data_IF_535447922358
#
_entry.id   IF_535447922358
#
_cell.length_a   1.000
_cell.length_b   1.000
_cell.length_c   1.000
_cell.angle_alpha   90.00
_cell.angle_beta   90.00
_cell.angle_gamma   90.00
#
_symmetry.space_group_name_H-M   'P 1'
#
loop_
_entity.id
_entity.type
_entity.pdbx_description
1 polymer ?
#
# COMPACT_ATOMS: atom_id res chain seq x y z
N UNK A 1 -2.24 -10.23 34.95
CA UNK A 1 -1.70 -10.45 36.34
C UNK A 1 -2.54 -9.57 37.68
N UNK A 2 -2.53 -10.75 38.17
CA UNK A 2 -3.12 -10.52 39.59
C UNK A 2 -2.01 -9.78 40.95
N UNK A 3 -0.70 -9.95 40.61
CA UNK A 3 -0.11 -9.50 41.88
C UNK A 3 0.27 -7.88 41.74
N UNK A 4 -0.32 -7.29 41.41
CA UNK A 4 -0.47 -5.24 41.71
C UNK A 4 0.72 -4.86 40.86
N UNK A 5 1.52 -5.73 40.17
CA UNK A 5 3.28 -5.22 39.52
C UNK A 5 3.43 -5.61 38.34
N UNK A 6 2.96 -6.87 38.00
CA UNK A 6 3.60 -7.34 36.71
C UNK A 6 2.15 -6.49 35.75
N UNK A 7 2.89 -6.53 34.32
CA UNK A 7 1.95 -6.44 33.18
C UNK A 7 2.11 -6.65 32.06
N UNK A 8 1.56 -7.11 30.76
CA UNK A 8 2.02 -6.70 29.19
C UNK A 8 2.68 -6.10 29.18
N UNK A 9 3.73 -6.09 27.76
CA UNK A 9 4.15 -4.97 27.18
C UNK A 9 3.91 -5.79 25.61
N UNK A 10 4.53 -4.25 24.49
CA UNK A 10 5.11 -4.68 23.21
C UNK A 10 6.11 -4.85 23.37
N UNK A 11 6.48 -6.49 22.71
CA UNK A 11 7.78 -7.05 22.22
C UNK A 11 9.01 -6.80 23.39
N UNK A 12 8.74 -6.69 24.81
CA UNK A 12 9.31 -6.65 26.09
C UNK A 12 9.93 -5.01 26.31
N UNK A 13 9.39 -4.49 25.71
CA UNK A 13 9.41 -2.55 25.79
C UNK A 13 8.63 -2.26 26.88
N UNK A 14 8.88 -1.88 28.21
CA UNK A 14 8.17 -1.82 29.71
C UNK A 14 7.92 -0.31 29.29
N UNK A 15 7.75 0.47 28.78
CA UNK A 15 6.89 1.94 28.49
C UNK A 15 6.40 1.46 27.35
N UNK A 16 5.76 0.83 26.58
CA UNK A 16 4.75 0.19 25.78
C UNK A 16 3.51 -1.16 26.94
N UNK A 17 3.04 0.19 27.20
CA UNK A 17 1.84 -1.00 28.11
C UNK A 17 0.63 -1.51 27.33
N UNK A 18 0.34 -2.82 27.56
CA UNK A 18 -0.23 -3.27 26.35
C UNK A 18 -1.87 -3.41 27.32
N UNK A 19 -2.97 -2.29 26.72
CA UNK A 19 -4.32 -2.57 27.56
C UNK A 19 -4.64 -4.18 27.82
N UNK A 20 -5.69 -4.49 28.81
CA UNK A 20 -6.27 -5.26 28.67
C UNK A 20 -7.49 -5.75 27.85
N UNK A 21 -7.35 -5.95 26.52
CA UNK A 21 -8.21 -6.12 25.39
C UNK A 21 -9.67 -6.78 25.85
N UNK A 22 -9.99 -7.27 26.59
CA UNK A 22 -10.59 -8.70 27.10
C UNK A 22 -11.01 -8.17 28.20
N UNK A 23 -11.03 -6.87 29.04
CA UNK A 23 -11.68 -5.73 29.93
C UNK A 23 -13.17 -5.18 29.19
N UNK A 24 -13.77 -5.77 29.40
CA UNK A 24 -15.48 -4.10 29.35
C UNK A 24 -14.98 -3.15 28.90
N UNK A 25 -14.46 -2.79 30.44
CA UNK A 25 -14.27 -1.13 30.02
C UNK A 25 -13.26 -0.30 29.47
N UNK A 26 -12.18 -1.82 29.02
CA UNK A 26 -11.53 -0.96 28.12
C UNK A 26 -12.39 -1.32 26.52
N UNK A 27 -12.97 -1.78 26.08
CA UNK A 27 -13.51 -2.26 24.94
C UNK A 27 -14.77 -0.98 24.96
N UNK A 28 -15.74 -1.08 25.89
CA UNK A 28 -16.31 0.50 25.93
C UNK A 28 -15.69 1.93 25.63
N UNK A 29 -14.46 2.14 26.16
CA UNK A 29 -13.65 3.47 25.80
C UNK A 29 -13.63 2.97 25.05
N UNK A 30 -12.64 2.49 24.18
CA UNK A 30 -12.32 2.21 23.06
C UNK A 30 -13.28 2.22 21.35
N UNK A 31 -13.98 1.76 21.96
CA UNK A 31 -15.65 1.60 21.05
C UNK A 31 -16.14 3.49 20.79
N UNK A 32 -16.27 3.63 22.57
CA UNK A 32 -16.26 5.38 22.30
C UNK A 32 -15.57 6.24 21.93
N UNK A 33 -14.28 5.95 21.52
CA UNK A 33 -13.09 6.82 21.47
C UNK A 33 -13.70 6.83 19.58
N UNK A 34 -13.87 5.82 19.05
CA UNK A 34 -14.32 5.35 17.21
C UNK A 34 -16.10 6.21 17.27
N UNK A 35 -16.68 6.32 18.28
CA UNK A 35 -18.03 7.01 17.96
C UNK A 35 -17.69 8.95 18.15
N UNK A 36 -16.76 8.69 19.09
CA UNK A 36 -16.10 10.29 19.12
C UNK A 36 -15.75 10.94 18.27
N UNK A 37 -14.61 10.63 17.67
CA UNK A 37 -13.86 10.17 16.38
C UNK A 37 -14.68 10.92 14.85
N UNK A 38 -16.01 9.70 14.96
CA UNK A 38 -16.77 10.08 13.92
C UNK A 38 -17.74 11.03 13.88
N UNK A 39 -18.06 11.66 15.61
CA UNK A 39 -18.98 12.22 15.46
C UNK A 39 -18.69 14.10 15.23
N UNK A 40 -17.09 13.92 16.12
CA UNK A 40 -16.44 15.64 15.94
C UNK A 40 -15.61 15.54 14.86
N UNK A 41 -14.84 14.73 14.01
CA UNK A 41 -14.46 15.02 12.81
C UNK A 41 -14.63 14.40 11.84
N UNK A 42 -15.64 13.33 11.54
CA UNK A 42 -16.20 12.98 10.69
C UNK A 42 -15.07 11.75 10.02
N UNK A 43 -14.43 11.41 10.60
CA UNK A 43 -13.50 10.11 10.22
C UNK A 43 -14.22 9.38 9.22
N UNK A 44 -13.32 8.88 8.78
CA UNK A 44 -13.85 7.83 7.55
C UNK A 44 -13.20 6.45 7.85
N UNK A 45 -12.39 6.16 8.98
CA UNK A 45 -11.70 5.04 8.93
C UNK A 45 -10.75 5.21 9.71
N UNK A 46 -10.23 4.12 10.73
CA UNK A 46 -8.76 4.42 11.48
C UNK A 46 -7.67 3.33 11.24
N UNK A 47 -6.55 3.32 11.60
CA UNK A 47 -5.59 2.94 11.45
C UNK A 47 -5.74 2.03 12.77
N UNK A 48 -5.08 1.07 13.31
CA UNK A 48 -4.77 0.25 14.45
C UNK A 48 -3.68 -0.43 14.23
N UNK A 49 -2.52 0.36 15.12
CA UNK A 49 -0.94 0.26 15.25
C UNK A 49 -0.57 -1.18 15.74
N UNK A 50 0.41 -1.87 15.22
CA UNK A 50 0.45 -3.29 15.76
C UNK A 50 -0.87 -4.17 15.82
N UNK A 51 -1.55 -4.06 15.08
CA UNK A 51 -2.91 -4.98 14.82
C UNK A 51 -2.38 -6.42 15.15
N UNK A 52 -1.43 -6.97 14.53
CA UNK A 52 -0.69 -8.98 14.88
C UNK A 52 -1.03 -9.09 16.15
N UNK A 53 -0.93 -8.64 17.18
CA UNK A 53 -0.50 -8.58 18.18
C UNK A 53 -1.68 -8.18 18.67
N UNK A 54 -3.04 -7.41 18.80
CA UNK A 54 -4.30 -7.50 19.39
C UNK A 54 -5.34 -8.84 19.05
N UNK A 55 -5.92 -8.87 20.25
CA UNK A 55 -6.98 -10.35 20.73
C UNK A 55 -8.29 -9.97 19.20
N UNK A 56 -8.31 -11.16 19.03
CA UNK A 56 -9.50 -11.06 17.46
C UNK A 56 -10.97 -10.72 18.59
N UNK A 57 -10.78 -11.12 18.83
CA UNK A 57 -12.67 -10.76 19.71
C UNK A 57 -13.03 -9.28 19.92
N UNK A 58 -11.51 -8.23 20.53
CA UNK A 58 -11.58 -7.06 20.02
C UNK A 58 -11.67 -6.66 19.02
N UNK A 59 -11.25 -6.97 18.21
CA UNK A 59 -11.04 -6.54 16.73
C UNK A 59 -12.17 -6.90 16.12
N UNK A 60 -13.27 -7.96 16.77
CA UNK A 60 -14.57 -8.06 16.06
C UNK A 60 -15.44 -7.15 17.05
N UNK A 61 -15.03 -6.83 17.69
CA UNK A 61 -16.03 -5.28 18.71
C UNK A 61 -15.46 -4.41 17.97
N UNK A 62 -14.43 -4.27 17.53
CA UNK A 62 -14.43 -2.93 16.59
C UNK A 62 -14.77 -2.86 15.09
N UNK A 63 -14.66 -3.70 14.84
CA UNK A 63 -15.50 -3.81 13.64
C UNK A 63 -16.67 -4.07 13.71
N UNK A 64 -17.48 -4.15 14.74
CA UNK A 64 -19.34 -3.78 14.77
C UNK A 64 -19.21 -2.55 15.31
N UNK A 65 -18.16 -1.79 15.90
CA UNK A 65 -18.61 -0.53 16.14
C UNK A 65 -18.58 0.54 14.77
N UNK A 66 -17.71 -0.05 14.03
CA UNK A 66 -16.85 0.18 13.12
C UNK A 66 -18.04 1.03 11.82
N UNK A 67 -19.31 -0.68 11.81
CA UNK A 67 -19.77 -0.83 10.61
C UNK A 67 -21.17 -0.01 11.31
N UNK A 68 -21.32 0.12 12.54
CA UNK A 68 -22.79 0.80 13.45
C UNK A 68 -22.22 2.44 13.62
N UNK A 69 -21.39 3.23 13.45
CA UNK A 69 -21.13 4.71 12.87
C UNK A 69 -20.95 4.77 12.05
N UNK A 70 -20.87 4.44 10.83
CA UNK A 70 -20.58 5.04 9.90
C UNK A 70 -20.75 3.99 8.42
N UNK A 71 -21.56 4.55 7.47
CA UNK A 71 -21.09 3.48 6.15
C UNK A 71 -19.97 3.59 5.67
N UNK A 72 -19.46 2.38 5.24
CA UNK A 72 -18.50 2.45 4.69
C UNK A 72 -16.91 2.74 5.63
N UNK A 73 -17.11 2.54 6.62
CA UNK A 73 -15.96 2.73 7.62
C UNK A 73 -14.70 2.33 7.31
N UNK A 74 -13.84 2.96 7.65
CA UNK A 74 -12.23 1.60 6.76
C UNK A 74 -11.54 1.77 8.26
N UNK A 75 -11.67 -0.07 8.86
CA UNK A 75 -10.91 -0.19 9.73
C UNK A 75 -9.53 -1.11 9.10
N UNK A 76 -8.19 -0.27 9.71
CA UNK A 76 -7.04 -1.18 8.70
C UNK A 76 -6.28 -1.21 9.82
N UNK A 77 -5.75 -2.20 10.01
CA UNK A 77 -4.51 -2.86 10.98
C UNK A 77 -3.08 -3.06 10.41
N UNK A 78 -2.34 -2.36 11.44
CA UNK A 78 -0.62 -2.75 11.22
C UNK A 78 -0.43 -4.07 11.03
N UNK A 79 -0.08 -4.92 10.36
CA UNK A 79 0.75 -6.25 10.21
C UNK A 79 1.90 -6.23 9.37
N UNK A 80 3.21 -6.80 9.92
CA UNK A 80 3.98 -7.03 8.91
C UNK A 80 4.36 -8.19 8.54
N UNK A 81 3.88 -9.73 9.15
CA UNK A 81 4.04 -10.57 8.57
C UNK A 81 2.73 -11.70 8.73
N UNK A 82 2.57 -12.83 8.18
CA UNK A 82 2.26 -13.76 8.13
C UNK A 82 1.23 -13.96 6.74
N UNK A 83 -0.17 -14.46 7.27
CA UNK A 83 -1.32 -15.39 6.46
C UNK A 83 -2.33 -13.97 6.74
N UNK A 84 -2.22 -13.03 6.06
CA UNK A 84 -3.18 -11.67 5.91
C UNK A 84 -4.50 -12.20 5.89
N UNK A 85 -4.88 -13.19 5.95
CA UNK A 85 -6.44 -13.29 5.78
C UNK A 85 -7.13 -13.65 7.02
N UNK A 86 -6.04 -14.02 8.16
CA UNK A 86 -6.03 -13.94 9.15
C UNK A 86 -6.80 -12.79 10.16
N UNK A 87 -6.54 -11.66 9.24
CA UNK A 87 -7.27 -10.33 9.76
C UNK A 87 -8.12 -9.50 8.95
N UNK A 88 -7.89 -10.02 7.39
CA UNK A 88 -9.09 -9.09 6.45
C UNK A 88 -9.59 -10.28 6.06
N UNK A 89 -11.19 -10.24 6.80
CA UNK A 89 -12.51 -10.83 6.63
C UNK A 89 -13.94 -10.03 6.95
N UNK A 90 -14.85 -10.58 6.86
CA UNK A 90 -15.86 -10.04 6.98
C UNK A 90 -16.46 -9.68 8.94
N UNK A 91 -15.37 -10.29 9.52
CA UNK A 91 -15.41 -9.90 10.84
C UNK A 91 -14.57 -9.17 11.43
N UNK A 92 -13.41 -8.85 10.83
CA UNK A 92 -12.38 -8.43 11.61
C UNK A 92 -11.75 -7.01 10.70
N UNK A 93 -10.72 -7.01 10.44
CA UNK A 93 -10.46 -5.63 9.48
C UNK A 93 -10.66 -5.95 8.17
N UNK A 94 -10.63 -4.53 7.62
CA UNK A 94 -11.24 -4.40 6.13
C UNK A 94 -9.69 -4.39 5.62
N UNK A 95 -8.78 -4.09 5.71
CA UNK A 95 -7.52 -4.08 5.13
C UNK A 95 -6.43 -4.42 6.49
N UNK A 96 -5.10 -4.64 5.68
CA UNK A 96 -3.35 -4.74 6.75
C UNK A 96 -2.63 -3.99 5.90
N UNK A 97 -1.63 -3.65 6.31
CA UNK A 97 -0.21 -2.92 5.37
C UNK A 97 0.03 -4.14 4.72
N UNK A 98 0.44 -4.02 3.71
CA UNK A 98 1.07 -5.14 2.65
C UNK A 98 2.63 -4.82 2.74
N UNK A 99 3.52 -5.53 3.94
CA UNK A 99 4.85 -5.00 3.83
C UNK A 99 5.68 -6.49 2.96
N UNK A 100 4.73 -7.47 2.86
CA UNK A 100 5.14 -8.58 1.28
C UNK A 100 5.80 -7.72 0.64
N UNK A 101 4.77 -6.90 -0.11
CA UNK A 101 4.77 -6.14 -1.35
C UNK A 101 5.77 -4.94 -1.32
N UNK A 102 5.61 -4.26 -0.17
CA UNK A 102 6.93 -3.34 0.03
C UNK A 102 8.25 -3.82 -0.27
N UNK A 103 8.50 -5.05 0.58
CA UNK A 103 9.52 -5.62 0.59
C UNK A 103 10.25 -5.94 -0.79
N UNK A 104 8.88 -6.75 -1.13
CA UNK A 104 9.27 -7.22 -2.82
C UNK A 104 9.42 -5.99 -4.33
N UNK A 105 8.64 -4.76 -3.88
CA UNK A 105 9.28 -3.84 -4.62
C UNK A 105 10.18 -2.96 -4.70
N UNK A 106 10.97 -2.72 -3.61
CA UNK A 106 12.37 -2.18 -3.48
C UNK A 106 13.55 -3.30 -4.12
N UNK A 107 13.11 -4.59 -3.44
CA UNK A 107 14.58 -5.30 -3.55
C UNK A 107 14.48 -5.91 -4.99
N UNK A 108 12.97 -6.59 -5.52
CA UNK A 108 12.96 -6.91 -6.92
C UNK A 108 13.05 -5.84 -8.37
N UNK A 109 13.73 -4.42 -7.52
CA UNK A 109 13.74 -3.11 -8.48
C UNK A 109 15.47 -2.97 -8.05
N UNK A 110 15.88 -2.95 -7.13
CA UNK A 110 17.58 -3.32 -6.64
C UNK A 110 18.38 -4.27 -7.00
N UNK A 111 17.78 -5.40 -6.95
CA UNK A 111 18.03 -6.76 -7.47
C UNK A 111 17.79 -7.60 -8.86
N UNK A 112 17.45 -6.05 -9.86
CA UNK A 112 16.81 -6.55 -10.99
C UNK A 112 15.96 -7.75 -11.04
N UNK A 113 15.17 -8.32 -10.33
CA UNK A 113 14.44 -9.10 -10.10
C UNK A 113 12.92 -8.95 -10.35
N UNK A 114 12.24 -8.99 -11.37
CA UNK A 114 10.36 -9.12 -11.48
C UNK A 114 9.60 -9.53 -10.90
N UNK A 115 11.04 -11.76 -10.82
CA UNK A 115 10.14 -12.38 -10.80
C UNK A 115 9.72 -12.58 -9.07
N UNK A 116 10.33 -11.74 -8.40
CA UNK A 116 9.93 -11.77 -6.67
C UNK A 116 9.22 -10.66 -6.69
N UNK A 117 8.48 -10.18 -7.13
CA UNK A 117 7.61 -8.87 -7.59
C UNK A 117 6.27 -9.97 -8.00
N UNK A 118 6.69 -10.22 -9.33
CA UNK A 118 5.25 -11.34 -9.19
C UNK A 118 4.77 -12.36 -8.40
N UNK A 119 6.10 -13.31 -7.92
CA UNK A 119 5.87 -14.35 -6.85
C UNK A 119 5.17 -13.75 -5.73
N UNK A 120 5.06 -12.49 -5.23
CA UNK A 120 5.05 -11.77 -4.28
C UNK A 120 3.47 -11.56 -4.37
N UNK A 121 2.98 -11.10 -5.51
CA UNK A 121 1.45 -10.70 -6.27
C UNK A 121 1.26 -12.38 -6.06
N UNK A 122 1.62 -13.12 -6.67
CA UNK A 122 0.37 -14.72 -6.84
C UNK A 122 0.19 -15.34 -5.34
N UNK A 123 1.40 -15.42 -4.43
CA UNK A 123 1.09 -15.47 -2.97
C UNK A 123 -0.23 -14.63 -1.96
N UNK A 124 0.06 -13.44 -2.70
CA UNK A 124 -1.09 -12.55 -2.10
C UNK A 124 -2.63 -13.04 -2.41
N UNK A 125 -2.22 -12.90 -3.55
CA UNK A 125 -3.77 -13.47 -4.53
C UNK A 125 -3.86 -15.40 -4.22
N UNK A 126 -3.10 -16.04 -3.62
CA UNK A 126 -3.71 -17.27 -3.10
C UNK A 126 -4.41 -17.18 -1.34
N UNK A 127 -4.24 -16.09 -0.75
CA UNK A 127 -4.79 -15.74 0.20
C UNK A 127 -6.71 -15.24 0.16
N UNK A 128 -6.93 -15.12 -0.47
CA UNK A 128 -8.04 -14.39 -1.56
C UNK A 128 -8.05 -13.37 -2.09
N UNK A 129 -9.02 -12.80 -2.37
CA UNK A 129 -9.17 -11.26 -2.59
C UNK A 129 -9.25 -10.57 -1.72
N UNK A 130 -7.97 -10.26 -1.11
CA UNK A 130 -7.84 -9.30 0.00
C UNK A 130 -7.27 -7.41 -0.76
N UNK A 131 -8.21 -6.71 -0.41
CA UNK A 131 -7.71 -5.19 -0.25
C UNK A 131 -6.63 -4.57 0.48
N UNK A 132 -5.48 -4.86 0.24
CA UNK A 132 -4.15 -4.38 0.90
C UNK A 132 -3.90 -3.11 0.99
N UNK A 133 -3.60 -2.46 2.02
CA UNK A 133 -2.69 -0.89 1.83
C UNK A 133 -1.28 -1.42 1.53
N UNK A 134 -1.28 -0.75 0.65
CA UNK A 134 0.16 -0.59 -0.17
C UNK A 134 0.92 0.19 -0.45
N UNK A 135 2.26 0.56 0.21
CA UNK A 135 3.15 1.19 -0.07
C UNK A 135 4.34 1.01 -0.53
N UNK A 136 5.30 1.86 -0.58
CA UNK A 136 6.87 1.85 -0.74
C UNK A 136 7.50 2.36 0.14
N UNK A 137 6.88 3.43 0.85
CA UNK A 137 7.41 3.71 2.19
C UNK A 137 6.20 4.22 3.08
N UNK A 138 6.76 4.25 3.82
CA UNK A 138 6.19 4.67 5.83
C UNK A 138 6.99 5.80 6.83
N UNK A 139 6.10 5.88 7.95
CA UNK A 139 7.11 6.36 9.08
C UNK A 139 8.09 5.59 9.53
N UNK A 140 8.38 4.25 9.47
CA UNK A 140 8.68 3.54 10.10
C UNK A 140 10.03 2.46 9.24
N UNK A 141 10.05 3.07 7.72
CA UNK A 141 11.03 2.18 6.96
C UNK A 141 11.76 4.06 5.99
N UNK A 142 12.70 2.87 5.66
CA UNK A 142 13.27 3.81 5.08
C UNK A 142 12.72 4.65 3.64
N UNK A 143 12.70 6.19 3.51
CA UNK A 143 12.28 6.39 2.24
C UNK A 143 12.39 6.06 1.00
N UNK A 144 11.53 5.75 -0.15
CA UNK A 144 11.67 4.64 -1.46
C UNK A 144 12.81 5.71 -2.10
N UNK A 145 13.05 7.02 -2.21
CA UNK A 145 13.76 7.66 -2.27
C UNK A 145 15.77 6.97 -2.32
N UNK A 146 15.53 6.84 -1.16
CA UNK A 146 16.96 6.39 -0.08
C UNK A 146 17.21 4.96 -0.90
N UNK A 147 16.00 4.35 -0.34
CA UNK A 147 16.11 2.68 -0.84
C UNK A 147 16.76 2.42 -2.23
N UNK A 148 15.90 3.08 -3.19
CA UNK A 148 16.45 2.61 -4.39
C UNK A 148 18.24 2.98 -4.75
N UNK A 149 18.40 2.26 -5.01
CA UNK A 149 20.13 2.08 -5.50
C UNK A 149 20.01 3.13 -7.12
N UNK A 150 19.35 2.34 -8.05
CA UNK A 150 19.28 3.46 -8.76
C UNK A 150 17.90 4.40 -9.00
N UNK A 151 17.48 5.90 -8.71
CA UNK A 151 16.94 6.56 -8.67
C UNK A 151 15.58 6.86 -10.26
N UNK A 152 16.34 6.53 -11.19
CA UNK A 152 15.45 5.99 -12.51
C UNK A 152 14.27 5.31 -12.24
N UNK A 153 14.74 3.94 -11.28
CA UNK A 153 13.59 3.09 -10.92
C UNK A 153 12.33 3.56 -10.00
N UNK A 154 12.50 5.14 -9.19
CA UNK A 154 11.16 5.50 -8.52
C UNK A 154 10.03 5.27 -9.65
N UNK A 155 10.54 5.87 -10.98
CA UNK A 155 9.20 5.60 -12.41
C UNK A 155 8.60 4.28 -12.06
N UNK A 156 9.24 3.04 -12.27
CA UNK A 156 8.35 1.55 -12.06
C UNK A 156 8.06 1.55 -11.06
N UNK A 157 8.50 1.37 -9.99
CA UNK A 157 8.04 1.36 -8.46
C UNK A 157 6.61 1.74 -8.19
N UNK A 158 6.63 3.29 -8.59
CA UNK A 158 5.26 3.93 -8.59
C UNK A 158 4.34 3.49 -9.21
N UNK A 159 4.48 3.38 -10.71
CA UNK A 159 3.84 2.71 -11.74
C UNK A 159 3.03 0.85 -10.94
N UNK A 160 3.85 0.01 -9.98
CA UNK A 160 3.23 -0.70 -9.67
C UNK A 160 2.59 -0.53 -8.32
N UNK A 161 2.93 0.18 -7.67
CA UNK A 161 2.42 0.92 -6.30
C UNK A 161 1.18 0.81 -6.87
N UNK A 162 0.25 1.61 -7.90
CA UNK A 162 -0.52 2.62 -8.46
C UNK A 162 -1.51 1.25 -9.14
N UNK A 163 -1.04 0.40 -9.93
CA UNK A 163 -1.94 -0.72 -10.74
C UNK A 163 -1.77 -1.78 -10.46
N UNK A 164 -1.01 -1.99 -9.19
CA UNK A 164 -1.30 -3.88 -8.86
C UNK A 164 -2.38 -3.99 -7.82
N UNK A 165 -2.89 -4.98 -7.60
CA UNK A 165 -4.05 -5.04 -6.80
C UNK A 165 -3.96 -4.44 -5.07
N UNK A 166 -4.93 -3.95 -4.78
CA UNK A 166 -4.53 -3.17 -3.37
C UNK A 166 -5.39 -1.84 -3.19
N UNK A 167 -4.48 -1.19 -2.01
CA UNK A 167 -5.15 0.28 -2.07
C UNK A 167 -3.72 0.93 -1.96
N UNK A 168 -3.19 2.09 -3.13
CA UNK A 168 -2.00 2.75 -2.96
C UNK A 168 -1.61 3.59 -2.02
N UNK A 169 -0.89 3.75 -1.39
CA UNK A 169 -0.28 5.13 -0.27
C UNK A 169 0.43 5.78 -0.80
N UNK A 170 0.54 6.87 -0.49
CA UNK A 170 2.20 7.76 -0.86
C UNK A 170 1.94 8.05 0.50
N UNK A 171 3.49 7.61 1.28
CA UNK A 171 3.43 8.56 2.74
C UNK A 171 4.13 9.87 2.47
N UNK A 172 3.46 11.11 3.63
CA UNK A 172 3.94 12.20 2.85
C UNK A 172 5.34 12.87 2.94
N UNK A 173 5.79 13.87 1.70
CA UNK A 173 7.08 13.99 1.02
C UNK A 173 7.73 13.01 0.60
N UNK A 174 7.07 11.70 0.07
CA UNK A 174 7.67 10.67 -0.40
C UNK A 174 7.30 11.07 -2.30
N UNK A 175 5.83 12.26 -2.41
CA UNK A 175 5.81 12.73 -3.67
C UNK A 175 6.88 13.22 -4.13
N UNK A 176 7.66 14.36 -2.98
CA UNK A 176 8.99 15.16 -3.94
C UNK A 176 10.02 14.52 -4.07
N UNK A 177 10.18 13.31 -3.68
CA UNK A 177 11.40 12.28 -3.67
C UNK A 177 11.95 12.61 -2.84
N UNK A 178 12.12 13.59 -1.37
CA UNK A 178 12.74 13.19 -0.05
C UNK A 178 13.57 12.13 0.23
N UNK A 179 14.50 12.34 0.62
CA UNK A 179 15.88 11.31 1.13
C UNK A 179 15.19 11.16 2.94
N UNK A 180 15.30 9.88 3.10
CA UNK A 180 15.09 9.59 4.85
C UNK A 180 15.98 8.06 4.72
N UNK A 181 17.18 7.96 5.85
CA UNK A 181 17.18 6.43 6.01
C UNK A 181 17.25 6.25 7.44
N UNK A 182 16.49 5.27 7.91
CA UNK A 182 16.75 4.55 9.32
C UNK A 182 18.01 4.45 10.30
N UNK A 183 17.43 5.19 11.19
CA UNK A 183 18.85 5.30 12.17
C UNK A 183 18.39 4.32 13.21
N UNK A 184 19.38 4.15 13.95
CA UNK A 184 19.07 2.90 15.18
C UNK A 184 18.84 3.56 16.05
N UNK A 185 18.19 4.80 16.32
CA UNK A 185 17.73 5.08 17.66
C UNK A 185 17.19 6.21 17.51
N UNK A 186 16.11 6.72 16.10
CA UNK A 186 15.73 7.93 15.82
C UNK A 186 15.05 7.55 14.74
N UNK A 187 13.46 7.76 14.47
CA UNK A 187 13.06 8.46 13.41
C UNK A 187 13.22 9.43 12.90
N UNK A 188 13.85 10.40 13.23
CA UNK A 188 13.52 11.89 12.74
C UNK A 188 13.78 12.25 11.20
N UNK A 189 14.56 11.25 10.82
CA UNK A 189 14.98 11.31 9.44
C UNK A 189 14.11 10.78 8.45
N UNK A 190 12.82 10.06 8.83
CA UNK A 190 11.68 9.67 8.28
C UNK A 190 10.40 10.42 8.27
N UNK A 191 10.70 11.01 9.27
CA UNK A 191 9.33 12.04 10.11
C UNK A 191 10.14 13.48 10.12
N UNK A 192 10.37 14.35 8.96
CA UNK A 192 10.93 15.58 8.90
C UNK A 192 10.01 16.80 9.09
N UNK A 193 9.69 17.93 9.58
CA UNK A 193 8.69 19.36 9.00
C UNK A 193 9.24 19.24 7.90
N UNK A 194 7.93 19.56 6.98
CA UNK A 194 8.61 20.11 5.60
C UNK A 194 7.78 21.49 5.96
N UNK A 195 8.37 22.68 4.93
CA UNK A 195 7.63 24.06 4.66
C UNK A 195 7.07 23.65 3.55
N UNK A 196 5.65 23.47 2.99
CA UNK A 196 4.70 23.21 2.02
C UNK A 196 5.44 24.23 1.37
N UNK A 197 5.38 25.78 1.60
CA UNK A 197 5.86 26.85 0.68
C UNK A 197 6.82 26.27 -0.17
N UNK A 198 8.29 25.58 0.14
CA UNK A 198 9.51 25.04 -0.30
C UNK A 198 8.81 24.33 -1.65
N UNK A 199 8.04 23.78 -1.52
CA UNK A 199 7.15 22.57 -2.85
C UNK A 199 6.13 23.22 -3.30
N UNK A 200 6.10 24.30 -3.20
CA UNK A 200 4.67 24.94 -3.48
C UNK A 200 4.37 25.16 -5.46
N UNK A 201 5.48 24.61 -6.11
CA UNK A 201 5.73 24.36 -7.51
C UNK A 201 5.92 23.15 -7.75
N UNK A 202 6.07 22.42 -7.11
CA UNK A 202 6.52 20.61 -7.48
C UNK A 202 5.92 20.05 -8.46
N UNK A 203 4.43 20.14 -8.38
CA UNK A 203 3.47 19.24 -9.16
C UNK A 203 4.27 20.12 -10.74
N UNK A 204 4.79 20.96 -11.16
CA UNK A 204 5.22 21.08 -12.85
C UNK A 204 6.78 20.86 -12.53
N UNK A 205 7.13 21.07 -11.40
CA UNK A 205 8.95 21.40 -11.35
C UNK A 205 9.53 19.94 -11.04
N UNK A 206 8.75 19.34 -9.90
CA UNK A 206 9.40 18.30 -9.51
C UNK A 206 9.00 16.90 -10.27
N UNK A 207 9.64 16.09 -11.01
CA UNK A 207 9.00 14.93 -11.33
C UNK A 207 8.63 13.88 -11.10
N UNK A 208 9.11 13.53 -9.98
CA UNK A 208 8.38 12.68 -8.96
C UNK A 208 7.10 12.74 -8.50
N UNK A 209 6.26 14.16 -8.00
CA UNK A 209 5.55 14.70 -7.51
C UNK A 209 4.70 14.83 -9.03
N UNK A 210 5.15 15.63 -9.72
CA UNK A 210 4.64 14.94 -11.50
C UNK A 210 3.83 13.51 -12.28
N UNK A 211 4.66 12.66 -11.83
CA UNK A 211 4.45 11.35 -12.06
C UNK A 211 3.33 10.75 -11.06
N UNK A 212 3.82 11.69 -9.60
CA UNK A 212 2.38 10.60 -8.38
C UNK A 212 1.57 11.56 -8.65
N UNK A 213 1.01 12.29 -9.67
CA UNK A 213 0.09 12.90 -9.41
C UNK A 213 -0.68 12.66 -10.68
N UNK A 214 -0.13 12.40 -11.89
CA UNK A 214 -0.21 11.73 -13.15
C UNK A 214 -1.08 10.07 -12.99
N UNK A 215 0.21 9.27 -12.09
CA UNK A 215 -0.46 7.99 -11.72
C UNK A 215 -1.96 7.99 -10.49
N UNK A 216 -2.05 8.89 -10.11
CA UNK A 216 -3.07 8.98 -8.87
C UNK A 216 -4.57 9.60 -10.08
N UNK A 217 -4.10 10.47 -11.33
CA UNK A 217 -5.40 10.80 -12.26
C UNK A 217 -5.65 9.13 -12.90
N UNK A 218 -4.90 8.62 -13.38
CA UNK A 218 -4.77 7.59 -14.33
C UNK A 218 -5.33 6.65 -13.43
N UNK A 219 -5.72 6.13 -12.16
CA UNK A 219 -6.44 5.35 -11.32
C UNK A 219 -7.42 5.32 -11.16
N UNK A 220 -7.45 7.20 -10.65
CA UNK A 220 -8.90 7.35 -10.72
C UNK A 220 -9.61 7.43 -11.87
N UNK A 221 -9.05 7.75 -12.77
CA UNK A 221 -9.94 7.68 -13.99
C UNK A 221 -10.28 6.00 -14.54
N UNK A 222 -9.91 5.16 -14.33
CA UNK A 222 -9.40 3.76 -14.84
C UNK A 222 -10.00 2.86 -13.30
N UNK A 223 -11.32 2.42 -13.63
CA UNK A 223 -12.02 1.42 -12.21
C UNK A 223 -11.37 -0.17 -12.35
N UNK A 224 -10.70 -0.46 -13.98
CA UNK A 224 -10.41 -1.28 -13.89
C UNK A 224 -8.63 -1.71 -12.86
N UNK A 225 -7.91 -0.52 -12.71
CA UNK A 225 -7.00 -0.43 -11.66
C UNK A 225 -7.64 -0.98 -10.28
N UNK A 226 -8.83 -0.20 -9.89
CA UNK A 226 -8.97 -0.53 -8.58
C UNK A 226 -10.09 -1.86 -8.27
N UNK A 227 -10.85 -2.56 -9.39
CA UNK A 227 -11.54 -3.77 -9.45
C UNK A 227 -11.47 -4.43 -10.01
N UNK A 228 -10.55 -4.43 -10.70
CA UNK A 228 -10.35 -5.24 -12.35
C UNK A 228 -9.22 -7.05 -11.72
N UNK A 229 -10.15 -8.13 -12.49
CA UNK A 229 -8.92 -8.97 -12.43
C UNK A 229 -7.46 -8.30 -12.64
N UNK A 230 -6.86 -9.81 -12.57
CA UNK A 230 -5.10 -9.30 -12.44
C UNK A 230 -4.80 -10.51 -13.24
N UNK A 231 -3.90 -10.26 -14.14
CA UNK A 231 -3.44 -11.77 -15.00
C UNK A 231 -1.97 -11.20 -15.27
N UNK A 232 -0.99 -12.07 -15.13
CA UNK A 232 0.56 -12.04 -15.73
C UNK A 232 0.34 -12.27 -17.16
N UNK A 233 1.06 -11.04 -17.96
CA UNK A 233 1.00 -11.68 -19.39
C UNK A 233 2.52 -12.01 -19.72
N UNK A 234 3.45 -10.72 -19.04
CA UNK A 234 5.21 -11.25 -19.64
C UNK A 234 5.49 -11.07 -17.77
N UNK A 235 6.74 -12.03 -18.37
CA UNK A 235 7.79 -12.00 -16.87
C UNK A 235 9.29 -12.28 -17.13
N UNK A 236 10.39 -11.57 -17.29
CA UNK A 236 11.54 -11.75 -17.30
C UNK A 236 12.41 -11.20 -15.88
N UNK A 237 13.69 -11.36 -15.58
CA UNK A 237 14.33 -10.62 -14.56
C UNK A 237 13.97 -9.25 -14.48
N UNK A 238 13.79 -8.46 -15.50
CA UNK A 238 13.87 -7.02 -15.95
C UNK A 238 12.74 -6.50 -16.66
N UNK A 239 12.02 -7.50 -17.38
CA UNK A 239 10.43 -6.78 -17.62
C UNK A 239 9.52 -7.76 -17.09
N UNK A 240 8.07 -6.54 -16.98
CA UNK A 240 7.08 -7.05 -15.84
C UNK A 240 6.20 -6.64 -17.09
N UNK A 241 4.91 -7.33 -17.36
CA UNK A 241 3.70 -7.15 -18.01
C UNK A 241 2.53 -7.84 -17.38
N UNK A 242 1.39 -7.17 -16.90
CA UNK A 242 0.26 -7.70 -16.60
C UNK A 242 -0.71 -7.02 -17.49
N UNK A 243 -1.89 -7.57 -16.75
CA UNK A 243 -3.69 -7.04 -17.35
C UNK A 243 -4.43 -6.91 -16.45
N UNK A 244 -5.04 -6.18 -15.81
CA UNK A 244 -6.38 -5.65 -15.16
C UNK A 244 -7.35 -5.50 -16.07
N UNK A 245 -8.58 -6.32 -16.07
CA UNK A 245 -9.43 -6.66 -16.65
C UNK A 245 -10.79 -6.16 -15.83
N UNK A 246 -11.81 -5.36 -16.32
CA UNK A 246 -13.56 -5.30 -15.79
C UNK A 246 -14.17 -4.80 -16.70
N UNK A 247 -15.00 -5.33 -16.73
CA UNK A 247 -16.08 -5.04 -17.88
C UNK A 247 -16.24 -5.12 -19.55
N UNK A 248 -15.35 -5.40 -19.51
CA UNK A 248 -14.40 -5.31 -21.32
C UNK A 248 -13.67 -4.21 -20.56
N UNK A 249 -13.23 -3.55 -20.63
CA UNK A 249 -12.15 -2.63 -19.93
C UNK A 249 -10.79 -3.72 -19.50
N UNK A 250 -9.92 -3.39 -20.32
CA UNK A 250 -8.49 -3.86 -20.52
C UNK A 250 -7.81 -2.82 -20.11
N UNK A 251 -6.52 -3.01 -19.21
CA UNK A 251 -5.74 -2.28 -18.89
C UNK A 251 -4.41 -2.81 -18.92
N UNK A 252 -3.23 -2.88 -19.75
CA UNK A 252 -1.81 -3.45 -19.90
C UNK A 252 -1.15 -2.62 -19.36
N UNK A 253 -0.36 -3.20 -17.88
CA UNK A 253 0.79 -2.29 -17.66
C UNK A 253 2.33 -3.00 -17.99
N UNK A 254 2.88 -2.34 -18.56
CA UNK A 254 4.18 -2.93 -18.80
C UNK A 254 5.50 -2.06 -18.05
N UNK A 255 6.12 -2.62 -17.43
CA UNK A 255 7.73 -2.03 -16.46
C UNK A 255 8.46 -2.52 -16.68
N UNK A 256 10.03 -1.73 -16.95
CA UNK A 256 11.32 -2.38 -17.26
C UNK A 256 12.22 -1.68 -16.31
N UNK A 257 13.03 -2.70 -15.84
CA UNK A 257 14.23 -2.44 -14.80
C UNK A 257 15.38 -2.05 -15.03
N UNK A 258 15.83 -2.52 -16.45
CA UNK A 258 17.01 -2.52 -17.49
C UNK A 258 17.52 -1.39 -17.80
N UNK A 259 18.86 -1.20 -17.93
CA UNK A 259 19.46 -0.20 -18.28
C UNK A 259 18.92 0.58 -19.71
N UNK A 260 18.80 -0.50 -20.56
CA UNK A 260 17.88 -0.67 -22.02
C UNK A 260 16.86 -0.80 -22.67
N UNK A 261 16.09 -0.24 -23.12
CA UNK A 261 14.93 -0.40 -23.89
C UNK A 261 14.39 -1.59 -24.22
N UNK A 262 13.37 -2.34 -24.18
CA UNK A 262 13.40 -3.97 -24.30
C UNK A 262 11.75 -3.64 -25.39
N UNK A 263 11.72 -4.90 -25.94
CA UNK A 263 10.46 -4.77 -26.65
C UNK A 263 9.52 -6.24 -26.08
N UNK A 264 8.14 -5.97 -25.85
CA UNK A 264 7.59 -7.34 -25.64
C UNK A 264 5.98 -7.64 -26.23
N UNK A 265 6.59 -8.75 -26.68
CA UNK A 265 4.55 -9.02 -27.45
C UNK A 265 4.12 -9.72 -26.46
N UNK A 266 2.92 -8.75 -26.33
CA UNK A 266 1.56 -9.24 -25.24
C UNK A 266 0.77 -9.60 -26.30
N UNK A 267 -0.05 -10.29 -25.12
CA UNK A 267 -1.55 -10.71 -26.07
C UNK A 267 -2.72 -9.38 -25.29
N UNK A 268 -3.04 -9.09 -26.55
CA UNK A 268 -3.38 -7.70 -26.13
C UNK A 268 -5.63 -7.87 -25.96
N UNK A 269 -5.42 -8.80 -26.18
CA UNK A 269 -7.13 -9.36 -26.61
C UNK A 269 -7.64 -9.28 -28.05
N UNK A 270 -9.20 -8.90 -28.11
CA UNK A 270 -9.84 -8.10 -29.10
C UNK A 270 -9.56 -6.83 -29.29
N UNK A 271 -8.66 -5.68 -28.42
CA UNK A 271 -8.67 -4.18 -29.11
C UNK A 271 -7.79 -3.97 -30.09
N UNK A 272 -7.95 -3.09 -31.16
CA UNK A 272 -7.09 -2.87 -32.24
C UNK A 272 -6.46 -1.72 -31.81
N UNK A 273 -6.63 -1.15 -30.83
CA UNK A 273 -5.70 0.07 -30.21
C UNK A 273 -5.27 0.35 -29.06
N UNK A 274 -4.54 0.63 -28.37
CA UNK A 274 -3.92 0.83 -26.90
C UNK A 274 -3.29 2.46 -26.90
N UNK A 275 -4.29 3.07 -25.70
CA UNK A 275 -3.47 4.33 -25.46
C UNK A 275 -2.98 4.27 -24.59
N UNK A 276 -1.77 4.86 -24.62
CA UNK A 276 -0.77 4.87 -22.82
C UNK A 276 -1.21 6.16 -22.16
N UNK A 277 -1.40 5.42 -20.93
CA UNK A 277 -2.29 6.70 -20.39
C UNK A 277 -1.43 7.95 -19.72
N UNK A 278 0.15 7.43 -19.35
CA UNK A 278 0.96 8.51 -19.26
C UNK A 278 1.36 9.36 -20.16
N UNK A 279 1.55 8.70 -21.64
CA UNK A 279 2.28 9.22 -22.96
C UNK A 279 1.52 10.06 -23.73
N UNK A 280 -0.21 9.46 -23.99
CA UNK A 280 -0.67 9.59 -25.27
C UNK A 280 -0.41 8.96 -26.13
N UNK A 281 0.76 7.82 -26.37
CA UNK A 281 1.04 7.11 -27.24
C UNK A 281 -0.01 6.53 -27.65
N UNK A 282 -0.12 5.83 -29.18
CA UNK A 282 -1.03 4.70 -29.82
C UNK A 282 -0.20 3.95 -29.90
N UNK A 283 -0.74 2.62 -29.41
CA UNK A 283 -0.28 0.95 -30.06
C UNK A 283 -1.51 0.36 -30.72
N UNK A 284 -0.86 -0.02 -31.88
CA UNK A 284 -1.68 -0.98 -32.81
C UNK A 284 -1.64 -2.16 -32.46
N UNK A 285 -2.59 -2.96 -32.24
CA UNK A 285 -2.51 -4.74 -31.80
C UNK A 285 -2.14 -4.73 -33.60
N UNK A 286 -1.19 -5.51 -33.63
CA UNK A 286 -0.70 -6.97 -34.88
C UNK A 286 -1.27 -7.62 -35.11
N UNK A 287 -2.16 -8.39 -36.02
CA UNK A 287 -2.91 -9.53 -35.84
C UNK A 287 -2.07 -10.56 -35.85
#
# INVERSE_FOLDING_TARGET
YNDGFSYDNWGGYNLLVKLNQRNPEVQDYICDVIRYWVSEFDVDGIRLDAADVLDFDFMRILRHTADEVKKDFWLMGEVIHGDYSRWVNGQTLHSVTNYALHKALYSGHNDHNYFEIAHTVKYLQNMGDLDLYNFVDNHDVERIHTKLQNKAHFAPVHVLLYTLPGVPSIYYGSEFGIDGKKEKFSDASLRPALDLNDYADAATKNPCTALIAALGKVRQGTPALSYGSYAELALTNRQFAFARDLEGIRVIVTVNNDDSDSEMNLPTGSAPEYVGALTGQKVSAQG
#
